data_IF_449903076118
#
_entry.id   IF_449903076118
#
_cell.length_a   1.000
_cell.length_b   1.000
_cell.length_c   1.000
_cell.angle_alpha   90.00
_cell.angle_beta   90.00
_cell.angle_gamma   90.00
#
_symmetry.space_group_name_H-M   'P 1'
#
loop_
_entity.id
_entity.type
_entity.pdbx_description
1 polymer ?
#
# COMPACT_ATOMS: atom_id res chain seq x y z
N UNK A 1 13.00 -3.84 4.98
CA UNK A 1 12.11 -4.67 4.14
C UNK A 1 12.62 -5.24 3.33
N UNK A 2 11.91 -6.21 2.18
CA UNK A 2 12.28 -6.59 0.64
C UNK A 2 11.44 -5.45 0.08
N UNK A 3 11.39 -4.39 -0.47
CA UNK A 3 10.60 -3.47 -1.27
C UNK A 3 10.48 -3.95 -2.36
N UNK A 4 11.24 -5.08 -3.13
CA UNK A 4 10.59 -5.18 -4.43
C UNK A 4 9.65 -6.45 -4.39
N UNK A 5 9.59 -7.34 -3.20
CA UNK A 5 8.66 -7.81 -2.75
C UNK A 5 7.20 -6.96 -2.55
N UNK A 6 7.60 -6.26 -2.02
CA UNK A 6 6.27 -5.38 -0.78
C UNK A 6 5.49 -4.76 -2.60
N UNK A 7 6.47 -3.93 -3.56
CA UNK A 7 5.85 -3.62 -4.54
C UNK A 7 5.47 -4.17 -5.11
N UNK A 8 5.78 -5.88 -5.40
CA UNK A 8 4.79 -6.99 -5.88
C UNK A 8 3.55 -7.38 -5.18
N UNK A 9 3.70 -6.97 -4.47
CA UNK A 9 1.87 -7.40 -3.17
C UNK A 9 1.14 -6.56 -3.45
N UNK A 10 1.88 -4.99 -3.52
CA UNK A 10 0.77 -3.85 -3.27
C UNK A 10 0.23 -3.55 -5.28
N UNK A 11 1.07 -4.07 -6.65
CA UNK A 11 0.96 -4.25 -8.03
C UNK A 11 -0.50 -4.29 -8.10
N UNK A 12 -1.00 -5.70 -7.77
CA UNK A 12 -2.78 -5.88 -7.63
C UNK A 12 -3.84 -4.19 -7.84
N UNK A 13 -3.08 -3.76 -6.92
CA UNK A 13 -4.26 -2.42 -6.39
C UNK A 13 -3.61 -1.41 -7.37
N UNK A 14 -2.33 -1.29 -7.37
CA UNK A 14 -1.47 -0.17 -8.04
C UNK A 14 -2.08 0.23 -9.46
N UNK A 15 -2.39 -1.53 -10.22
CA UNK A 15 -2.43 -1.04 -11.42
C UNK A 15 -4.08 -1.08 -12.14
N UNK A 16 -4.83 -0.43 -11.05
CA UNK A 16 -6.10 -0.01 -11.70
C UNK A 16 -5.78 1.67 -11.91
N UNK A 17 -6.47 2.54 -12.83
CA UNK A 17 -6.28 3.40 -13.15
C UNK A 17 -6.99 4.44 -12.26
N UNK A 18 -8.04 4.01 -11.65
CA UNK A 18 -8.91 4.65 -10.30
C UNK A 18 -8.22 4.65 -9.15
N UNK A 19 -7.04 3.86 -8.84
CA UNK A 19 -6.37 2.88 -7.27
C UNK A 19 -6.59 4.46 -6.23
N UNK A 20 -6.39 5.50 -6.55
CA UNK A 20 -6.64 6.76 -5.85
C UNK A 20 -7.89 7.58 -5.86
N UNK A 21 -8.84 6.79 -6.22
CA UNK A 21 -10.41 7.64 -6.61
C UNK A 21 -11.56 7.39 -5.31
N UNK A 22 -10.58 6.63 -4.32
CA UNK A 22 -11.55 5.77 -3.33
C UNK A 22 -12.79 4.85 -3.33
N UNK A 23 -13.02 4.36 -5.08
CA UNK A 23 -13.80 4.06 -4.96
C UNK A 23 -14.17 2.27 -4.00
N UNK A 24 -14.88 2.04 -3.78
CA UNK A 24 -15.10 0.67 -3.06
C UNK A 24 -14.37 -0.74 -3.27
N UNK A 25 -14.33 -0.49 -4.80
CA UNK A 25 -13.33 -1.62 -5.22
C UNK A 25 -12.62 -1.15 -5.23
N UNK A 26 -11.74 0.00 -5.43
CA UNK A 26 -10.34 0.44 -5.30
C UNK A 26 -9.58 0.40 -3.74
N UNK A 27 -10.51 0.23 -3.12
CA UNK A 27 -11.01 0.49 -1.55
C UNK A 27 -10.66 -1.47 -0.95
N UNK A 28 -11.05 -2.61 -1.55
CA UNK A 28 -11.55 -3.80 -1.54
C UNK A 28 -9.95 -4.34 -2.08
N UNK A 29 -9.45 -3.63 -3.33
CA UNK A 29 -8.29 -3.93 -3.60
C UNK A 29 -6.62 -3.93 -2.97
N UNK A 30 -7.09 -2.52 -2.27
CA UNK A 30 -5.59 -1.85 -1.33
C UNK A 30 -5.66 -2.83 -0.42
N UNK A 31 -7.03 -3.18 0.48
CA UNK A 31 -7.05 -4.39 1.91
C UNK A 31 -7.21 -5.30 1.25
N UNK A 32 -6.95 -6.09 0.25
CA UNK A 32 -6.49 -7.16 -0.36
C UNK A 32 -4.99 -7.22 -0.44
N UNK A 33 -4.40 -6.37 -1.17
CA UNK A 33 -2.89 -5.96 -1.36
C UNK A 33 -2.03 -5.97 0.15
N UNK A 34 -2.76 -5.22 1.54
CA UNK A 34 -2.48 -4.80 2.54
C UNK A 34 -2.20 -6.19 3.51
N UNK A 35 -3.22 -7.08 2.92
CA UNK A 35 -3.60 -8.65 3.44
C UNK A 35 -2.59 -9.43 3.26
N UNK A 36 -2.18 -8.96 2.02
CA UNK A 36 -0.66 -10.22 0.98
C UNK A 36 0.03 -9.54 1.60
N UNK A 37 0.71 -8.35 2.02
CA UNK A 37 1.82 -7.98 2.70
C UNK A 37 1.90 -8.53 3.87
N UNK A 38 0.68 -8.29 4.85
CA UNK A 38 1.06 -8.29 6.44
C UNK A 38 1.30 -10.03 6.58
N UNK A 39 0.39 -11.04 5.36
CA UNK A 39 0.78 -12.23 5.73
C UNK A 39 1.97 -12.77 5.11
N UNK A 40 3.14 -12.25 4.94
CA UNK A 40 4.59 -12.53 4.07
C UNK A 40 5.34 -11.72 5.13
N UNK A 41 5.17 -10.39 5.37
CA UNK A 41 6.22 -9.33 6.67
C UNK A 41 5.49 -9.15 7.71
N UNK A 42 4.28 -9.84 8.05
CA UNK A 42 3.63 -9.72 9.55
C UNK A 42 3.47 -7.39 9.60
N UNK A 43 2.76 -7.00 10.73
CA UNK A 43 1.93 -5.68 10.66
C UNK A 43 2.85 -5.22 11.18
N UNK A 44 4.65 -4.52 10.80
CA UNK A 44 5.55 -4.07 11.12
C UNK A 44 5.94 -3.46 9.93
N UNK A 45 4.93 -3.09 9.11
CA UNK A 45 5.65 -1.98 7.82
C UNK A 45 5.18 -0.52 8.23
N UNK A 46 5.93 0.29 7.77
CA UNK A 46 6.22 1.54 8.36
C UNK A 46 5.05 2.45 7.04
N UNK A 47 5.24 3.37 7.00
CA UNK A 47 4.43 4.32 6.35
C UNK A 47 5.78 4.96 5.05
N UNK A 48 6.46 5.29 5.26
CA UNK A 48 8.00 5.77 4.52
C UNK A 48 8.29 3.81 4.12
N UNK A 49 7.88 2.60 4.21
CA UNK A 49 7.81 1.72 3.56
C UNK A 49 7.06 1.09 2.52
N UNK A 50 5.82 1.44 3.30
CA UNK A 50 5.01 1.82 2.15
C UNK A 50 5.09 2.73 0.67
N UNK A 51 5.13 4.14 1.34
CA UNK A 51 5.48 5.18 0.54
C UNK A 51 6.29 4.78 -0.37
N UNK A 52 7.71 3.88 -0.30
CA UNK A 52 8.45 4.02 -1.15
C UNK A 52 8.00 2.51 -2.13
N UNK A 53 7.29 1.85 -1.72
CA UNK A 53 6.84 0.59 -2.63
C UNK A 53 5.46 0.85 -3.64
N UNK A 54 4.84 1.92 -3.21
CA UNK A 54 3.87 2.51 -4.20
C UNK A 54 4.30 3.37 -5.28
N UNK A 55 5.35 4.08 -4.75
CA UNK A 55 6.08 5.31 -5.26
C UNK A 55 7.35 4.05 -6.68
N UNK A 56 8.02 3.09 -6.15
CA UNK A 56 8.59 2.15 -7.23
C UNK A 56 7.55 1.52 -8.01
N UNK A 57 6.34 1.18 -7.86
CA UNK A 57 5.67 0.47 -8.44
C UNK A 57 4.91 1.77 -9.23
N UNK A 58 4.94 3.10 -9.31
CA UNK A 58 3.63 3.56 -10.18
C UNK A 58 4.99 3.67 -11.05
N UNK A 59 5.94 3.99 -10.57
CA UNK A 59 7.63 5.05 -11.53
C UNK A 59 7.61 3.71 -12.79
N UNK A 60 7.42 2.26 -12.14
CA UNK A 60 7.84 1.54 -13.56
C UNK A 60 6.25 1.36 -14.55
N UNK A 61 4.88 1.32 -14.10
CA UNK A 61 3.62 1.47 -14.82
C UNK A 61 2.97 2.54 -14.81
N UNK A 62 3.03 3.64 -14.14
CA UNK A 62 2.23 5.05 -14.42
C UNK A 62 2.85 5.70 -13.82
N UNK A 63 4.23 6.40 -14.60
CA UNK A 63 5.37 7.31 -13.44
C UNK A 63 4.25 8.69 -13.75
N UNK A 64 3.57 8.72 -14.30
CA UNK A 64 2.86 10.50 -14.26
C UNK A 64 1.58 10.40 -12.82
N UNK A 65 1.51 9.16 -12.30
CA UNK A 65 0.59 9.15 -11.10
C UNK A 65 1.57 9.79 -10.25
N UNK A 66 2.57 9.46 -9.98
CA UNK A 66 3.59 9.71 -8.99
C UNK A 66 3.92 11.25 -8.42
N UNK A 67 3.43 12.10 -9.39
CA UNK A 67 3.39 13.19 -9.23
C UNK A 67 2.14 14.06 -9.31
N UNK A 68 1.16 13.43 -10.32
CA UNK A 68 -0.17 14.01 -10.21
C UNK A 68 -0.97 13.67 -9.06
N UNK A 69 -0.89 12.59 -8.03
CA UNK A 69 -1.11 11.78 -6.79
C UNK A 69 -0.39 11.91 -5.45
N UNK A 70 0.36 12.72 -5.28
CA UNK A 70 1.81 12.80 -4.47
C UNK A 70 0.91 11.86 -2.39
N UNK A 71 0.18 13.78 -2.84
CA UNK A 71 -0.69 13.04 -1.78
C UNK A 71 -1.57 12.00 -1.51
N UNK A 72 -2.18 11.23 -2.35
CA UNK A 72 -2.86 10.22 -2.21
C UNK A 72 -1.86 9.30 -1.75
N UNK A 73 -0.47 8.79 -2.67
CA UNK A 73 0.73 7.73 -2.20
C UNK A 73 0.74 8.13 -0.50
N UNK A 74 1.13 8.93 -0.39
CA UNK A 74 1.56 9.53 1.77
C UNK A 74 0.43 9.29 2.15
N UNK A 75 -1.34 9.25 1.69
CA UNK A 75 -2.53 9.21 2.26
C UNK A 75 -2.30 7.36 2.64
N UNK A 76 -2.28 7.05 1.66
CA UNK A 76 -2.32 5.55 1.85
C UNK A 76 -1.24 4.66 2.31
N UNK A 77 -0.19 5.36 2.35
CA UNK A 77 1.08 4.77 2.91
C UNK A 77 0.80 4.96 4.64
N UNK A 78 -0.35 6.43 4.64
CA UNK A 78 -0.36 6.17 6.26
C UNK A 78 -1.41 5.22 7.08
N UNK A 79 -2.47 5.08 6.09
CA UNK A 79 -3.44 4.28 6.06
C UNK A 79 -3.08 3.29 6.09
N UNK A 80 -1.88 2.22 5.22
CA UNK A 80 -1.86 1.27 5.84
C UNK A 80 -1.20 0.95 7.08
N UNK A 81 -0.04 2.24 7.45
CA UNK A 81 0.47 2.07 8.71
C UNK A 81 -0.95 1.87 9.94
N UNK A 82 -1.48 2.75 9.49
CA UNK A 82 -2.68 3.02 10.67
C UNK A 82 -3.17 1.74 10.84
N UNK A 83 -3.37 1.02 9.47
CA UNK A 83 -4.39 -0.70 10.18
C UNK A 83 -3.04 -1.86 10.46
N UNK A 84 -1.94 -1.93 10.09
CA UNK A 84 -0.93 -2.35 11.08
C UNK A 84 -0.94 -1.84 12.68
N UNK A 85 -1.08 -0.84 12.97
CA UNK A 85 -1.05 -0.99 14.57
C UNK A 85 -2.28 -0.92 14.82
N UNK A 86 -3.44 -1.16 14.30
CA UNK A 86 -4.64 -1.64 14.81
C UNK A 86 -4.51 -2.86 14.78
N UNK A 87 -3.78 -3.57 13.80
CA UNK A 87 -3.95 -5.26 13.85
C UNK A 87 -3.06 -5.64 14.59
N UNK A 88 -1.94 -4.92 15.21
CA UNK A 88 -1.03 -4.95 16.58
C UNK A 88 -1.62 -5.42 17.60
N UNK A 89 -2.40 -4.31 17.98
CA UNK A 89 -3.11 -4.04 18.72
C UNK A 89 -4.68 -4.86 19.19
N UNK A 90 -4.67 -5.62 18.32
CA UNK A 90 -5.91 -6.26 18.72
C UNK A 90 -5.18 -7.95 18.86
N UNK A 91 -3.81 -7.89 18.46
CA UNK A 91 -3.00 -9.74 19.26
C UNK A 91 -3.20 -9.42 20.37
N UNK A 92 -3.89 -11.02 21.22
CA UNK A 92 -3.65 -11.05 22.51
C UNK A 92 -1.71 -11.42 22.71
N UNK A 93 -1.51 -10.35 23.57
CA UNK A 93 -0.51 -11.23 24.10
C UNK A 93 -0.03 -12.10 24.91
#
# INVERSE_FOLDING_TARGET
MDMEKLKTLLKPWLSAETWHSGDPLDDQRFHLALKSAFDEFGVHISSDDFQQAIVLCLHEYRPRDVTSFENDVEEFAQRGEDIASYLTDLKPH
#
